data_IF_929370313201
#
_entry.id   IF_929370313201
#
_cell.length_a   1.000
_cell.length_b   1.000
_cell.length_c   1.000
_cell.angle_alpha   90.00
_cell.angle_beta   90.00
_cell.angle_gamma   90.00
#
_symmetry.space_group_name_H-M   'P 1'
#
loop_
_entity.id
_entity.type
_entity.pdbx_description
1 polymer ?
#
# COMPACT_ATOMS: atom_id res chain seq x y z
N UNK A 1 -9.74 4.24 -8.89
CA UNK A 1 -8.75 2.91 -9.69
C UNK A 1 -8.00 4.02 -10.53
N UNK A 2 -8.49 5.16 -11.04
CA UNK A 2 -7.73 5.60 -12.30
C UNK A 2 -5.98 6.15 -11.65
N UNK A 3 -6.13 6.99 -10.89
CA UNK A 3 -5.22 7.77 -10.03
C UNK A 3 -3.81 6.41 -9.74
N UNK A 4 -4.66 4.93 -9.33
CA UNK A 4 -3.55 4.02 -8.98
C UNK A 4 -2.92 3.48 -10.04
N UNK A 5 -3.26 3.36 -11.38
CA UNK A 5 -3.74 3.13 -12.37
C UNK A 5 -1.91 3.90 -12.71
N UNK A 6 -2.36 5.06 -13.19
CA UNK A 6 -1.29 6.38 -13.77
C UNK A 6 -0.49 6.34 -12.90
N UNK A 7 -0.11 6.11 -11.66
CA UNK A 7 0.96 5.89 -10.96
C UNK A 7 2.05 4.86 -11.16
N UNK A 8 1.22 3.78 -11.32
CA UNK A 8 1.83 2.39 -11.52
C UNK A 8 2.41 2.62 -13.30
N UNK A 9 1.85 3.17 -14.09
CA UNK A 9 2.05 3.10 -15.42
C UNK A 9 3.39 3.91 -15.48
N UNK A 10 4.02 4.86 -15.17
CA UNK A 10 5.14 5.62 -14.65
C UNK A 10 6.72 4.65 -14.21
N UNK A 11 5.99 3.76 -13.77
CA UNK A 11 7.28 2.79 -13.14
C UNK A 11 8.09 2.32 -13.95
N UNK A 12 9.85 1.98 -13.88
CA UNK A 12 10.37 1.99 -14.27
C UNK A 12 10.72 -0.29 -14.52
N UNK A 13 10.80 -0.57 -15.96
CA UNK A 13 11.09 -1.93 -15.83
C UNK A 13 11.34 -2.66 -14.83
N UNK A 14 12.38 -2.02 -14.45
CA UNK A 14 12.80 -2.63 -12.80
C UNK A 14 11.88 -2.57 -11.53
N UNK A 15 11.51 -1.50 -11.42
CA UNK A 15 10.16 -1.48 -10.32
C UNK A 15 8.90 -2.36 -10.75
N UNK A 16 8.88 -2.52 -12.30
CA UNK A 16 7.50 -2.97 -12.57
C UNK A 16 7.69 -4.83 -12.24
N UNK A 17 9.19 -5.25 -12.04
CA UNK A 17 9.78 -6.68 -11.89
C UNK A 17 9.49 -6.64 -10.14
N UNK A 18 9.93 -5.50 -9.60
CA UNK A 18 10.06 -5.45 -8.14
C UNK A 18 8.41 -5.43 -7.63
N UNK A 19 7.41 -4.59 -8.18
CA UNK A 19 6.56 -4.92 -7.90
C UNK A 19 5.84 -6.41 -8.27
N UNK A 20 6.01 -6.43 -9.15
CA UNK A 20 6.07 -8.27 -9.68
C UNK A 20 6.10 -9.16 -8.59
N UNK A 21 7.02 -9.05 -8.04
CA UNK A 21 7.90 -9.99 -6.81
C UNK A 21 7.28 -9.48 -5.44
N UNK A 22 6.81 -8.51 -5.30
CA UNK A 22 6.07 -8.18 -4.35
C UNK A 22 4.73 -8.41 -3.98
N UNK A 23 3.96 -8.36 -5.52
CA UNK A 23 2.82 -9.26 -5.27
C UNK A 23 2.45 -11.05 -5.78
N UNK A 24 3.89 -11.14 -5.38
CA UNK A 24 3.85 -13.12 -5.63
C UNK A 24 4.48 -13.28 -3.80
N UNK A 25 4.49 -12.48 -3.14
CA UNK A 25 4.84 -12.43 -1.81
C UNK A 25 3.73 -12.39 -0.79
N UNK A 26 4.04 -12.79 0.49
CA UNK A 26 3.03 -12.18 1.66
C UNK A 26 3.36 -10.67 1.49
N UNK A 27 4.12 -9.79 1.01
CA UNK A 27 4.01 -8.53 1.31
C UNK A 27 3.39 -7.82 0.09
N UNK A 28 2.34 -8.24 -0.59
CA UNK A 28 1.48 -8.06 -1.63
C UNK A 28 0.72 -6.83 -1.25
N UNK A 29 0.72 -5.92 -2.20
CA UNK A 29 -0.06 -4.62 -1.51
C UNK A 29 -1.75 -4.91 -2.13
N UNK A 30 -2.58 -4.25 -1.26
CA UNK A 30 -3.76 -4.93 -1.30
C UNK A 30 -4.75 -3.53 -1.24
N UNK A 31 -4.50 -2.61 -0.70
CA UNK A 31 -5.15 -1.50 -1.03
C UNK A 31 -5.46 -0.28 -2.46
N UNK A 32 -6.16 0.45 -2.64
CA UNK A 32 -5.37 1.17 -4.02
C UNK A 32 -4.27 2.17 -2.95
N UNK A 33 -4.52 2.52 -2.06
CA UNK A 33 -3.32 3.63 -1.29
C UNK A 33 -1.91 2.73 -1.61
N UNK A 34 -2.07 1.79 -0.84
CA UNK A 34 -0.11 0.92 -1.24
C UNK A 34 0.05 1.76 -2.92
N UNK A 35 -0.80 0.82 -3.80
CA UNK A 35 -0.58 0.56 -5.21
C UNK A 35 -0.32 2.06 -5.76
N UNK A 36 -0.79 3.26 -5.01
CA UNK A 36 -0.40 4.76 -5.29
C UNK A 36 0.77 5.27 -4.90
N UNK A 37 1.23 4.53 -3.37
CA UNK A 37 2.36 5.15 -2.53
C UNK A 37 3.75 3.94 -2.83
N UNK A 38 3.71 2.81 -4.17
CA UNK A 38 4.75 2.19 -4.18
C UNK A 38 5.50 2.79 -5.17
N UNK A 39 5.18 3.85 -6.13
CA UNK A 39 6.76 4.27 -6.73
C UNK A 39 7.64 5.40 -5.98
N UNK A 40 6.64 5.66 -4.85
CA UNK A 40 7.30 6.33 -3.83
C UNK A 40 8.18 5.57 -2.77
N UNK A 41 8.05 4.44 -2.70
CA UNK A 41 8.25 3.16 -1.54
C UNK A 41 8.76 2.06 -1.81
N UNK A 42 10.08 2.61 -3.42
CA UNK A 42 10.48 1.39 -4.22
C UNK A 42 11.41 0.96 -2.85
N UNK A 43 12.45 1.36 -2.16
CA UNK A 43 13.27 1.13 -1.84
C UNK A 43 13.33 0.42 -0.32
N UNK A 44 11.79 0.48 -0.35
CA UNK A 44 10.56 -0.72 1.40
C UNK A 44 11.53 -1.93 0.93
N UNK A 45 11.54 -2.36 -0.28
CA UNK A 45 12.11 -3.34 -0.71
C UNK A 45 13.27 -4.17 -1.44
N UNK A 46 13.71 -4.79 -1.29
CA UNK A 46 15.37 -5.36 -1.94
C UNK A 46 14.98 -6.33 -2.97
N UNK A 47 15.44 -6.76 -3.96
CA UNK A 47 14.84 -7.69 -5.00
C UNK A 47 16.28 -7.73 -5.51
N UNK A 48 16.47 -9.27 -5.44
CA UNK A 48 18.09 -9.93 -5.54
C UNK A 48 17.73 -10.69 -6.74
N UNK A 49 17.65 -10.05 -8.39
CA UNK A 49 16.93 -11.09 -9.57
C UNK A 49 17.71 -12.61 -9.44
N UNK A 50 19.39 -12.17 -9.48
CA UNK A 50 19.88 -13.71 -9.57
C UNK A 50 19.93 -14.40 -8.62
N UNK A 51 18.76 -14.32 -7.73
CA UNK A 51 19.13 -15.13 -6.03
C UNK A 51 17.36 -16.22 -6.41
N UNK A 52 17.94 -17.59 -6.62
CA UNK A 52 16.84 -18.18 -7.11
C UNK A 52 16.60 -19.52 -6.72
N UNK A 53 17.38 -19.54 -5.50
CA UNK A 53 17.50 -21.13 -4.38
C UNK A 53 18.11 -20.81 -3.27
N UNK A 54 17.73 -21.33 -2.08
CA UNK A 54 18.48 -21.49 -0.65
C UNK A 54 20.02 -21.33 -1.21
N UNK A 55 20.38 -21.94 -1.79
CA UNK A 55 22.07 -22.09 -2.21
C UNK A 55 23.07 -21.09 -2.62
N UNK A 56 22.27 -20.27 -3.58
CA UNK A 56 22.74 -19.13 -3.97
C UNK A 56 22.63 -17.97 -2.60
N UNK A 57 21.78 -17.72 -1.63
CA UNK A 57 21.25 -17.00 -0.86
C UNK A 57 22.61 -17.20 0.30
N UNK A 58 22.88 -19.12 0.71
CA UNK A 58 23.75 -19.18 1.11
C UNK A 58 25.36 -18.79 1.13
N UNK A 59 25.78 -18.78 -0.40
CA UNK A 59 27.06 -18.25 -0.60
C UNK A 59 26.77 -16.62 -0.43
N UNK A 60 25.77 -16.06 -0.96
CA UNK A 60 25.84 -14.60 -0.61
C UNK A 60 26.21 -14.25 0.65
N UNK A 61 25.43 -14.77 1.53
CA UNK A 61 25.74 -14.85 2.88
C UNK A 61 27.05 -15.12 3.65
N UNK A 62 27.60 -16.07 2.95
CA UNK A 62 29.19 -16.83 2.99
C UNK A 62 30.32 -15.46 2.81
N UNK A 63 29.45 -14.84 1.58
CA UNK A 63 30.57 -14.12 1.43
C UNK A 63 30.61 -12.89 1.55
N UNK A 64 29.07 -12.29 2.10
CA UNK A 64 29.46 -11.07 3.25
C UNK A 64 29.87 -10.92 4.57
N UNK A 65 30.06 -12.41 5.04
CA UNK A 65 30.53 -12.85 6.20
C UNK A 65 31.58 -13.06 6.68
N UNK A 66 32.83 -13.59 5.37
CA UNK A 66 33.54 -13.56 5.37
C UNK A 66 34.78 -13.15 4.73
N UNK A 67 35.74 -12.80 5.87
CA UNK A 67 36.80 -11.83 5.00
C UNK A 67 38.00 -12.51 4.74
N UNK A 68 37.90 -13.77 4.30
CA UNK A 68 38.62 -14.14 3.57
C UNK A 68 38.84 -14.94 2.73
N UNK A 69 39.91 -15.14 1.61
CA UNK A 69 39.27 -15.91 0.38
C UNK A 69 39.47 -17.33 0.77
N UNK A 70 38.71 -18.13 0.64
CA UNK A 70 38.89 -19.51 0.77
C UNK A 70 39.12 -19.75 -0.09
N UNK A 71 40.47 -21.11 -0.07
CA UNK A 71 40.89 -21.97 -1.59
C UNK A 71 39.87 -22.84 -1.75
N UNK A 72 39.55 -23.18 -3.22
CA UNK A 72 39.18 -24.00 -3.78
C UNK A 72 38.13 -25.07 -3.12
N UNK A 73 39.07 -25.66 -2.48
CA UNK A 73 39.53 -27.23 -1.89
C UNK A 73 38.61 -26.55 -0.29
N UNK A 74 38.33 -25.96 0.40
CA UNK A 74 37.70 -25.27 1.19
C UNK A 74 36.21 -24.73 0.75
N UNK A 75 35.99 -24.27 -0.21
CA UNK A 75 34.67 -23.40 -0.48
C UNK A 75 33.93 -25.07 -1.22
N UNK A 76 34.70 -26.29 -1.88
CA UNK A 76 34.03 -27.32 -2.52
C UNK A 76 33.81 -28.25 -1.28
N UNK A 77 33.84 -27.71 -0.01
CA UNK A 77 33.67 -28.93 1.03
C UNK A 77 32.58 -27.80 1.62
N UNK A 78 31.93 -26.92 1.51
CA UNK A 78 30.55 -26.44 2.41
C UNK A 78 29.49 -26.40 1.66
N UNK A 79 29.00 -27.05 2.94
CA UNK A 79 26.99 -26.98 2.03
C UNK A 79 26.26 -25.72 2.18
N UNK A 80 25.93 -24.61 1.53
CA UNK A 80 25.81 -23.55 1.78
C UNK A 80 24.27 -23.57 1.94
N UNK A 81 23.34 -24.60 2.05
CA UNK A 81 21.98 -24.64 2.24
C UNK A 81 21.77 -23.86 4.14
N UNK A 82 22.89 -24.88 4.73
CA UNK A 82 21.95 -24.02 6.25
C UNK A 82 22.38 -22.91 6.59
N UNK A 83 23.30 -21.99 5.47
CA UNK A 83 23.21 -20.26 5.40
C UNK A 83 22.29 -19.47 5.25
N UNK A 84 21.79 -20.24 4.25
CA UNK A 84 20.54 -19.68 3.25
C UNK A 84 19.70 -19.63 4.23
N UNK A 85 19.16 -20.80 4.69
CA UNK A 85 18.12 -20.66 5.71
C UNK A 85 18.14 -19.62 6.82
N UNK A 86 19.61 -19.79 7.52
CA UNK A 86 19.96 -18.65 8.77
C UNK A 86 19.50 -17.26 7.95
N UNK A 87 20.03 -17.10 6.86
CA UNK A 87 20.08 -15.65 6.42
C UNK A 87 18.46 -15.25 5.78
N UNK A 88 17.59 -16.57 4.97
CA UNK A 88 16.28 -16.21 5.30
C UNK A 88 15.38 -16.05 6.45
N UNK A 89 15.27 -16.15 7.22
CA UNK A 89 14.72 -16.05 8.71
C UNK A 89 15.29 -14.57 8.91
N UNK A 90 16.89 -14.38 9.12
CA UNK A 90 17.16 -13.22 9.56
C UNK A 90 16.42 -12.07 8.61
N UNK A 91 16.49 -12.54 7.25
CA UNK A 91 15.88 -11.34 6.69
C UNK A 91 14.75 -11.06 6.41
N UNK A 92 13.80 -12.41 6.86
CA UNK A 92 12.29 -12.00 6.32
C UNK A 92 12.00 -12.62 4.64
N UNK A 93 13.29 -12.90 4.14
CA UNK A 93 13.19 -13.29 2.82
C UNK A 93 12.32 -13.87 2.29
N UNK A 94 12.07 -14.25 0.98
CA UNK A 94 10.86 -15.22 0.07
C UNK A 94 11.39 -14.80 -1.30
N UNK A 95 11.37 -16.64 -2.11
CA UNK A 95 11.73 -16.69 -3.49
C UNK A 95 10.01 -16.30 -3.92
N UNK A 96 10.69 -15.44 -5.41
CA UNK A 96 9.77 -14.95 -6.25
C UNK A 96 10.11 -15.07 -7.64
N UNK A 97 8.91 -15.65 -8.43
CA UNK A 97 9.73 -15.45 -9.85
C UNK A 97 10.66 -14.85 -10.44
N UNK A 98 10.66 -13.14 -9.87
CA UNK A 98 11.59 -12.47 -10.65
C UNK A 98 12.78 -12.09 -9.28
N UNK A 99 13.32 -13.46 -8.69
CA UNK A 99 14.14 -13.46 -7.77
C UNK A 99 14.14 -13.27 -6.10
N UNK A 100 14.87 -13.16 -5.70
CA UNK A 100 14.58 -13.17 -3.72
C UNK A 100 14.53 -11.79 -3.58
N UNK A 101 13.41 -11.61 -2.58
CA UNK A 101 12.70 -10.46 -2.20
C UNK A 101 12.98 -10.84 -0.50
N UNK A 102 13.54 -9.22 -0.02
CA UNK A 102 13.24 -8.86 1.05
C UNK A 102 13.06 -7.75 1.16
N UNK A 103 12.96 -7.05 2.80
CA UNK A 103 12.32 -5.92 3.69
C UNK A 103 14.04 -4.79 3.72
N UNK A 104 14.26 -3.65 3.28
CA UNK A 104 15.47 -3.07 3.24
C UNK A 104 15.49 -2.77 4.71
N UNK A 105 14.21 -2.81 5.74
CA UNK A 105 14.19 -1.78 6.73
C UNK A 105 13.71 -0.66 6.85
N UNK A 106 12.97 0.01 5.62
CA UNK A 106 13.09 1.76 5.44
C UNK A 106 11.72 1.48 6.29
N UNK A 107 11.34 2.61 6.52
CA UNK A 107 9.92 2.59 6.97
C UNK A 107 9.13 2.73 5.69
N UNK A 108 7.48 2.64 5.71
CA UNK A 108 6.34 2.98 4.70
C UNK A 108 6.15 4.42 4.37
N UNK A 109 6.47 4.90 3.55
CA UNK A 109 5.75 6.29 3.18
C UNK A 109 4.58 6.65 2.74
N UNK A 110 3.89 6.60 3.45
CA UNK A 110 2.16 7.04 3.59
C UNK A 110 1.62 8.29 3.07
N UNK A 111 1.09 8.55 1.70
CA UNK A 111 0.28 9.31 1.31
C UNK A 111 -0.85 10.32 2.53
N UNK A 112 -0.12 11.41 3.30
CA UNK A 112 -0.77 11.95 4.18
C UNK A 112 -2.27 12.04 3.16
N UNK A 113 -3.40 11.38 4.05
CA UNK A 113 -4.92 11.82 3.63
C UNK A 113 -5.51 13.52 2.97
N UNK A 114 -4.96 13.78 1.74
CA UNK A 114 -5.22 15.38 1.79
C UNK A 114 -6.14 15.56 2.80
N UNK A 115 -6.02 16.64 3.28
CA UNK A 115 -7.31 16.85 4.11
C UNK A 115 -9.15 17.08 3.26
N UNK A 116 -9.82 15.97 2.80
CA UNK A 116 -10.75 16.17 2.50
C UNK A 116 -11.17 17.81 2.83
N UNK A 117 -11.33 18.19 2.17
CA UNK A 117 -12.38 19.69 2.19
C UNK A 117 -13.51 19.09 2.59
N UNK A 118 -13.60 19.10 3.96
CA UNK A 118 -14.71 18.57 4.19
C UNK A 118 -16.06 19.28 3.57
N UNK A 119 -16.12 18.76 2.45
CA UNK A 119 -17.78 19.42 1.42
C UNK A 119 -18.22 19.81 3.09
N UNK A 120 -18.31 21.46 3.46
CA UNK A 120 -18.54 21.60 4.77
C UNK A 120 -20.63 21.60 4.57
N UNK A 121 -20.40 20.58 4.82
CA UNK A 121 -22.00 19.56 5.08
C UNK A 121 -22.54 20.61 6.39
N UNK A 122 -23.78 21.51 5.77
CA UNK A 122 -24.04 22.75 6.71
C UNK A 122 -24.27 22.12 7.80
N UNK A 123 -23.86 22.58 8.82
CA UNK A 123 -23.79 22.12 10.46
C UNK A 123 -25.57 22.02 10.51
N UNK A 124 -25.82 20.85 11.68
CA UNK A 124 -27.10 20.27 11.95
C UNK A 124 -28.25 22.02 12.11
N UNK A 125 -27.12 22.96 13.30
CA UNK A 125 -27.71 24.16 13.47
C UNK A 125 -27.96 24.88 11.95
N UNK A 126 -27.44 25.15 10.90
CA UNK A 126 -27.97 25.86 9.80
C UNK A 126 -28.96 25.25 8.80
N UNK A 127 -29.16 23.37 9.10
CA UNK A 127 -30.13 23.18 8.13
C UNK A 127 -31.32 23.20 8.83
N UNK A 128 -31.15 23.17 10.26
CA UNK A 128 -32.48 23.73 11.48
C UNK A 128 -32.92 25.20 11.41
N UNK A 129 -32.20 26.01 11.13
CA UNK A 129 -32.54 27.66 10.69
C UNK A 129 -33.29 27.78 9.39
N UNK A 130 -32.51 27.08 8.37
CA UNK A 130 -33.09 27.05 7.06
C UNK A 130 -34.46 26.79 7.00
N UNK A 131 -34.76 25.24 7.70
CA UNK A 131 -36.10 24.82 7.72
C UNK A 131 -36.96 25.58 8.50
N UNK A 132 -36.92 26.31 9.69
CA UNK A 132 -37.20 27.09 10.48
C UNK A 132 -38.05 28.35 9.73
N UNK A 133 -37.04 28.85 8.87
CA UNK A 133 -37.25 29.82 7.84
C UNK A 133 -38.37 29.59 6.41
N UNK A 134 -38.26 28.64 6.39
CA UNK A 134 -39.11 27.87 5.43
C UNK A 134 -40.28 27.82 5.88
N UNK A 135 -40.84 27.35 6.80
CA UNK A 135 -41.75 27.26 7.87
C UNK A 135 -42.70 28.37 7.92
N UNK A 136 -41.71 29.65 8.52
CA UNK A 136 -41.88 30.84 8.64
C UNK A 136 -42.89 31.57 7.30
N UNK A 137 -42.31 30.70 6.38
CA UNK A 137 -42.72 31.59 5.12
C UNK A 137 -43.74 31.14 4.38
N UNK A 138 -44.36 29.60 4.71
CA UNK A 138 -45.31 28.89 4.05
C UNK A 138 -46.52 29.43 4.87
N UNK A 139 -46.37 30.03 6.16
CA UNK A 139 -47.47 30.00 7.36
C UNK A 139 -47.92 31.75 7.06
N UNK A 140 -47.57 32.09 5.92
CA UNK A 140 -47.64 33.86 5.10
C UNK A 140 -48.33 33.56 4.19
N UNK A 141 -48.50 32.15 3.53
CA UNK A 141 -48.70 32.19 1.91
C UNK A 141 -50.31 31.88 2.11
N UNK A 142 -51.10 31.23 3.20
CA UNK A 142 -52.48 30.81 3.49
C UNK A 142 -53.29 31.12 3.04
N UNK A 143 -54.11 31.38 1.88
CA UNK A 143 -55.78 32.13 1.56
C UNK A 143 -56.02 31.79 2.54
N UNK A 144 -56.92 32.22 3.36
CA UNK A 144 -58.07 32.34 4.36
C UNK A 144 -58.98 31.77 3.72
N UNK A 145 -59.38 30.21 3.76
CA UNK A 145 -60.35 29.70 2.81
C UNK A 145 -61.68 29.60 4.23
N UNK A 146 -62.76 30.20 4.19
CA UNK A 146 -63.59 30.21 4.89
C UNK A 146 -64.61 28.50 5.12
N UNK A 147 -64.92 28.13 6.13
CA UNK A 147 -65.59 26.90 6.23
C UNK A 147 -67.00 26.83 6.12
N UNK A 148 -67.16 25.71 5.58
CA UNK A 148 -68.46 24.89 5.45
C UNK A 148 -68.72 24.56 6.72
N UNK A 149 -70.35 24.92 7.04
CA UNK A 149 -71.09 24.75 8.10
C UNK A 149 -71.43 23.23 7.89
N UNK A 150 -71.67 22.45 8.95
CA UNK A 150 -72.02 21.29 8.80
C UNK A 150 -73.90 21.17 8.57
N UNK A 151 -74.28 20.46 6.94
CA UNK A 151 -75.67 20.46 7.28
C UNK A 151 -76.33 19.25 7.95
N UNK A 152 -77.63 19.61 8.92
CA UNK A 152 -78.15 18.51 9.82
C UNK A 152 -78.51 16.95 9.29
#
# INVERSE_FOLDING_TARGET
MEAAAQALAGLSPENRDLLAAVQESSYRLTTLEQFREFPANTEYFVLEPNISKVEDVGWRYLAQHLDVLLPPELLDAIDPVPFGNHAMQEEQGCFTSKGYLTLSGDEWEYERPREKQIEKKPSIKERLEQSRKECANQSKVQPHREKPAPER
#
